data_IF_234822147349
#
_entry.id   IF_234822147349
#
_cell.length_a   1.000
_cell.length_b   1.000
_cell.length_c   1.000
_cell.angle_alpha   90.00
_cell.angle_beta   90.00
_cell.angle_gamma   90.00
#
_symmetry.space_group_name_H-M   'P 1'
#
loop_
_entity.id
_entity.type
_entity.pdbx_description
1 polymer ?
#
# COMPACT_ATOMS: atom_id res chain seq x y z
N UNK A 1 -22.11 -13.99 -0.28
CA UNK A 1 -21.71 -14.43 -1.79
C UNK A 1 -21.31 -13.12 -2.08
N UNK A 2 -20.01 -12.58 -1.82
CA UNK A 2 -18.98 -12.22 -2.23
C UNK A 2 -17.82 -12.44 -2.40
N UNK A 3 -17.14 -13.55 -2.72
CA UNK A 3 -15.87 -14.24 -2.40
C UNK A 3 -15.49 -14.31 -3.82
N UNK A 4 -16.03 -13.42 -5.17
CA UNK A 4 -15.41 -13.82 -6.39
C UNK A 4 -14.82 -12.70 -7.54
N UNK A 5 -15.08 -11.29 -6.81
CA UNK A 5 -14.37 -10.41 -7.69
C UNK A 5 -12.88 -10.15 -7.47
N UNK A 6 -12.45 -11.04 -7.80
CA UNK A 6 -10.40 -10.81 -7.48
C UNK A 6 -10.51 -11.90 -8.37
N UNK A 7 -10.80 -12.67 -9.62
CA UNK A 7 -10.36 -13.80 -10.12
C UNK A 7 -10.36 -13.80 -11.34
N UNK A 8 -10.32 -13.01 -12.00
CA UNK A 8 -9.64 -12.93 -13.97
C UNK A 8 -9.39 -12.16 -13.88
N UNK A 9 -7.85 -12.03 -14.24
CA UNK A 9 -6.53 -12.19 -15.45
C UNK A 9 -5.47 -12.44 -15.09
N UNK A 10 -5.12 -13.67 -14.82
CA UNK A 10 -3.97 -14.29 -14.92
C UNK A 10 -3.99 -15.81 -15.23
N UNK A 11 -4.48 -15.60 -16.93
CA UNK A 11 -3.25 -16.99 -17.82
C UNK A 11 -2.65 -15.73 -18.97
N UNK A 12 -1.65 -15.76 -18.23
CA UNK A 12 -0.47 -15.63 -19.74
C UNK A 12 0.47 -13.89 -19.31
N UNK A 13 -0.24 -13.79 -18.03
CA UNK A 13 0.83 -12.52 -17.50
C UNK A 13 1.74 -13.40 -16.74
N UNK A 14 3.42 -12.60 -16.90
CA UNK A 14 3.95 -12.94 -16.33
C UNK A 14 3.74 -12.58 -14.75
N UNK A 15 4.64 -12.87 -13.79
CA UNK A 15 4.36 -12.47 -12.75
C UNK A 15 4.93 -10.96 -12.58
N UNK A 16 3.66 -9.73 -12.17
CA UNK A 16 3.87 -8.38 -12.03
C UNK A 16 5.19 -7.72 -11.50
N UNK A 17 5.65 -8.74 -10.89
CA UNK A 17 7.18 -8.65 -10.20
C UNK A 17 8.44 -9.18 -11.10
N UNK A 18 8.16 -9.72 -12.26
CA UNK A 18 8.85 -10.07 -13.37
C UNK A 18 9.13 -9.14 -14.37
N UNK A 19 7.96 -8.30 -14.63
CA UNK A 19 8.09 -7.64 -15.46
C UNK A 19 7.70 -6.34 -15.07
N UNK A 20 7.99 -5.35 -14.46
CA UNK A 20 7.46 -3.80 -13.74
C UNK A 20 8.34 -3.07 -14.82
N UNK A 21 7.62 -2.35 -15.42
CA UNK A 21 8.05 -1.53 -16.12
C UNK A 21 8.42 -0.20 -15.57
N UNK A 22 9.52 0.81 -15.27
CA UNK A 22 10.00 1.61 -14.66
C UNK A 22 8.39 2.72 -14.11
N UNK A 23 8.56 3.00 -12.92
CA UNK A 23 7.19 3.34 -12.58
C UNK A 23 7.15 4.64 -13.07
N UNK A 24 6.34 5.84 -13.74
CA UNK A 24 6.21 6.62 -13.82
C UNK A 24 6.89 7.64 -13.04
N UNK A 25 6.28 7.67 -11.60
CA UNK A 25 5.94 8.34 -10.17
C UNK A 25 6.20 7.70 -8.94
N UNK A 26 7.28 8.03 -8.09
CA UNK A 26 7.09 7.37 -6.45
C UNK A 26 6.34 8.71 -5.91
N UNK A 27 5.67 8.45 -4.95
CA UNK A 27 5.09 8.67 -3.77
C UNK A 27 6.19 8.49 -2.65
N UNK A 28 6.61 9.51 -2.14
CA UNK A 28 7.07 9.21 -0.57
C UNK A 28 6.03 9.69 0.35
N UNK A 29 5.64 8.43 1.13
CA UNK A 29 4.75 8.60 2.31
C UNK A 29 5.00 8.51 3.87
N UNK A 30 5.10 9.27 4.14
CA UNK A 30 4.78 9.06 6.40
C UNK A 30 4.10 8.67 6.53
N UNK A 31 4.12 7.03 7.19
CA UNK A 31 3.52 6.65 7.83
C UNK A 31 3.06 7.68 9.95
N UNK A 32 2.68 8.31 10.17
CA UNK A 32 2.52 8.54 11.68
C UNK A 32 1.90 7.49 12.54
N UNK A 33 1.97 7.11 13.68
CA UNK A 33 1.29 6.68 14.52
C UNK A 33 0.21 7.43 15.49
N UNK A 34 -0.81 6.67 15.54
CA UNK A 34 -2.00 7.22 16.01
C UNK A 34 -2.33 7.35 17.79
N UNK A 35 -2.93 8.04 18.67
CA UNK A 35 -2.42 7.89 19.67
C UNK A 35 -3.32 6.66 20.31
N UNK A 36 -2.89 6.04 21.23
CA UNK A 36 -3.57 5.00 21.91
C UNK A 36 -3.41 3.29 21.11
N UNK A 37 -2.19 3.30 20.60
CA UNK A 37 -2.34 1.82 19.65
C UNK A 37 -1.46 1.35 20.59
N UNK A 38 -0.75 0.12 20.44
CA UNK A 38 0.25 -0.82 21.19
C UNK A 38 1.36 -0.12 21.43
N UNK A 39 2.09 -0.59 22.85
CA UNK A 39 3.49 0.20 23.10
C UNK A 39 4.50 -0.74 21.89
N UNK A 40 5.14 -0.45 21.02
CA UNK A 40 5.97 -0.68 19.83
C UNK A 40 5.73 -0.60 18.43
N UNK A 41 4.05 0.10 18.28
CA UNK A 41 3.81 0.35 17.37
C UNK A 41 4.76 1.89 16.45
N UNK A 42 5.48 1.60 15.36
CA UNK A 42 6.78 2.72 14.99
C UNK A 42 5.69 3.26 13.79
N UNK A 43 6.16 4.25 13.12
CA UNK A 43 5.63 4.94 11.93
C UNK A 43 6.56 3.94 10.78
N UNK A 44 6.57 4.31 9.36
CA UNK A 44 7.42 4.47 8.53
C UNK A 44 7.58 4.88 7.61
N UNK A 45 8.49 5.54 6.61
CA UNK A 45 8.94 6.23 5.21
C UNK A 45 8.67 5.22 4.66
N UNK A 46 7.85 5.24 3.25
CA UNK A 46 7.69 4.30 2.36
C UNK A 46 8.16 5.38 0.81
N UNK A 47 8.49 4.42 0.50
CA UNK A 47 8.26 4.91 -1.76
C UNK A 47 7.68 3.98 -2.15
N UNK A 48 6.55 4.74 -2.39
CA UNK A 48 5.55 3.77 -3.36
C UNK A 48 5.53 4.11 -4.68
N UNK A 49 6.24 3.23 -5.66
CA UNK A 49 6.02 3.59 -6.85
C UNK A 49 4.79 3.25 -7.57
N UNK A 50 4.13 4.14 -8.29
CA UNK A 50 2.86 3.68 -9.15
C UNK A 50 3.37 3.49 -10.92
N UNK A 51 3.03 2.24 -11.37
CA UNK A 51 3.55 1.98 -12.52
C UNK A 51 2.37 2.24 -12.77
N UNK A 52 2.61 2.13 -14.51
CA UNK A 52 1.27 2.79 -15.46
C UNK A 52 0.11 2.31 -15.26
N UNK A 53 -1.27 3.01 -15.00
CA UNK A 53 -2.53 2.31 -14.96
C UNK A 53 -2.85 2.48 -13.40
N UNK A 54 -1.67 2.57 -12.78
CA UNK A 54 -2.20 2.88 -11.44
C UNK A 54 -1.97 1.52 -10.23
N UNK A 55 -0.97 1.16 -11.05
CA UNK A 55 -0.66 -0.33 -10.44
C UNK A 55 0.23 -0.03 -9.50
N UNK A 56 0.50 -0.78 -7.97
CA UNK A 56 1.32 -0.47 -7.50
C UNK A 56 1.95 -1.43 -6.82
N UNK A 57 3.46 -2.43 -6.78
CA UNK A 57 3.82 -3.57 -6.75
C UNK A 57 5.61 -2.94 -6.19
N UNK A 58 5.41 -3.48 -5.13
CA UNK A 58 7.08 -3.48 -4.63
C UNK A 58 7.98 -4.34 -3.39
N UNK A 59 8.64 -4.03 -2.78
CA UNK A 59 9.44 -4.86 -1.36
C UNK A 59 10.21 -3.54 -0.72
N UNK A 60 9.82 -3.53 0.26
CA UNK A 60 10.44 -2.65 1.87
C UNK A 60 10.75 -3.61 2.64
N UNK A 61 12.08 -3.61 2.97
CA UNK A 61 12.88 -4.42 4.29
C UNK A 61 12.28 -5.62 4.44
N UNK A 62 11.74 -6.66 2.96
CA UNK A 62 11.81 -7.71 2.76
C UNK A 62 9.94 -8.03 3.12
N UNK A 63 9.24 -7.21 2.78
CA UNK A 63 8.17 -7.01 2.68
C UNK A 63 7.24 -6.66 1.33
N UNK A 64 6.47 -7.78 0.84
CA UNK A 64 5.75 -7.42 -0.21
C UNK A 64 4.86 -6.69 -0.06
N UNK A 65 4.28 -5.29 -1.04
CA UNK A 65 3.36 -4.51 -1.22
C UNK A 65 2.64 -4.55 -2.44
N UNK A 66 0.90 -4.26 -2.17
CA UNK A 66 0.43 -4.75 -3.89
C UNK A 66 -0.74 -3.76 -3.44
N UNK A 67 -0.99 -2.90 -4.70
CA UNK A 67 -1.71 -1.63 -4.35
C UNK A 67 -2.67 -1.19 -5.73
N UNK A 68 -3.40 0.35 -5.25
CA UNK A 68 -3.25 0.80 -6.76
C UNK A 68 -3.48 2.11 -6.36
N UNK A 69 -3.21 2.92 -7.61
CA UNK A 69 -4.09 4.40 -7.20
C UNK A 69 -5.21 4.47 -8.31
N UNK A 70 -5.98 5.21 -7.99
CA UNK A 70 -7.62 4.71 -8.56
C UNK A 70 -7.06 6.40 -9.42
N UNK A 71 -8.22 6.96 -10.24
CA UNK A 71 -7.71 7.86 -11.22
C UNK A 71 -8.18 8.97 -10.73
N UNK A 72 -9.14 8.96 -9.25
CA UNK A 72 -9.30 9.88 -8.44
C UNK A 72 -8.17 10.84 -7.35
N UNK A 73 -7.16 9.76 -7.42
CA UNK A 73 -5.67 10.20 -6.67
C UNK A 73 -5.89 9.45 -5.60
N UNK A 74 -7.00 8.54 -5.19
CA UNK A 74 -7.04 7.09 -4.07
C UNK A 74 -6.17 6.36 -4.56
N UNK A 75 -5.23 6.38 -3.15
CA UNK A 75 -4.08 4.98 -2.82
C UNK A 75 -4.78 3.95 -2.04
N UNK A 76 -4.68 2.64 -2.49
CA UNK A 76 -4.87 1.97 -1.67
C UNK A 76 -4.12 0.80 -1.61
N UNK A 77 -2.82 0.62 -0.37
CA UNK A 77 -2.12 -0.10 -0.66
C UNK A 77 -2.30 -1.72 0.63
N UNK A 78 -1.61 -2.72 0.64
CA UNK A 78 -1.75 -4.04 0.65
C UNK A 78 -0.66 -4.12 1.15
N UNK A 79 -0.42 -5.62 2.19
CA UNK A 79 0.58 -6.26 1.95
C UNK A 79 0.21 -7.39 2.57
N UNK A 80 0.95 -8.86 2.03
CA UNK A 80 0.52 -10.09 2.33
C UNK A 80 1.13 -10.45 3.98
N UNK A 81 1.30 -11.05 4.35
CA UNK A 81 2.67 -11.54 5.41
C UNK A 81 1.90 -11.38 7.31
N UNK A 82 2.38 -12.02 8.13
CA UNK A 82 2.29 -12.00 9.42
C UNK A 82 2.01 -10.39 10.02
N UNK A 83 1.68 -9.33 9.21
CA UNK A 83 1.65 -8.37 9.40
C UNK A 83 1.44 -7.23 8.78
N UNK A 84 0.42 -7.82 8.11
CA UNK A 84 -0.60 -6.76 7.48
C UNK A 84 -0.92 -5.50 6.67
N UNK A 85 0.27 -5.06 6.47
CA UNK A 85 -0.47 -3.20 6.31
C UNK A 85 -1.88 -3.13 5.27
N UNK A 86 -2.44 -2.14 5.71
CA UNK A 86 -3.60 -1.49 5.02
C UNK A 86 -3.27 -0.32 4.97
N UNK A 87 -3.37 0.59 3.94
CA UNK A 87 -3.57 1.90 3.68
C UNK A 87 -4.23 2.11 3.16
N UNK A 88 -5.31 3.45 3.28
CA UNK A 88 -5.89 3.95 2.00
C UNK A 88 -5.84 5.84 2.16
N UNK A 89 -6.39 5.85 1.02
CA UNK A 89 -6.43 7.88 1.41
C UNK A 89 -6.09 8.36 -0.23
N UNK A 90 -5.87 9.95 -0.26
CA UNK A 90 -5.68 10.74 -1.32
C UNK A 90 -4.11 11.49 -1.07
N UNK A 91 -3.39 10.83 -2.24
CA UNK A 91 -1.82 11.43 -2.22
C UNK A 91 -1.61 12.55 -2.11
N UNK A 92 -2.88 13.80 -2.31
CA UNK A 92 -3.22 14.91 -1.56
C UNK A 92 -3.30 15.52 -0.25
N UNK A 93 -3.45 14.84 0.20
CA UNK A 93 -4.26 15.34 1.85
C UNK A 93 -4.37 14.28 2.07
N UNK A 94 -3.60 13.02 2.37
CA UNK A 94 -3.11 11.40 3.44
C UNK A 94 -4.29 10.67 3.48
N UNK A 95 -4.10 9.90 4.59
CA UNK A 95 -5.09 8.66 4.65
C UNK A 95 -4.85 8.31 5.99
N UNK A 96 -5.25 6.67 5.82
CA UNK A 96 -5.19 5.65 7.26
C UNK A 96 -4.67 4.94 6.98
N UNK A 97 -3.99 4.67 7.91
CA UNK A 97 -3.22 3.25 7.48
C UNK A 97 -3.53 2.02 9.14
N UNK A 98 -3.69 0.86 8.96
CA UNK A 98 -3.20 0.13 9.91
C UNK A 98 -2.26 -1.01 9.56
N UNK A 99 -1.96 -1.91 10.44
CA UNK A 99 -0.73 -2.77 10.69
C UNK A 99 -1.43 -3.54 11.71
N UNK A 100 -1.07 -5.23 11.45
CA UNK A 100 -1.32 -6.01 11.62
C UNK A 100 -3.21 -6.45 11.93
N UNK A 101 -3.66 -7.76 12.96
CA UNK A 101 -4.68 -8.02 13.14
C UNK A 101 -5.57 -6.85 13.54
N UNK A 102 -6.75 -6.68 13.40
CA UNK A 102 -7.90 -5.98 13.83
C UNK A 102 -7.21 -4.20 14.23
N UNK A 103 -6.22 -4.17 13.73
CA UNK A 103 -5.60 -2.57 13.72
C UNK A 103 -4.84 -2.33 14.99
N UNK A 104 -4.33 -3.63 15.65
CA UNK A 104 -3.12 -3.48 16.30
C UNK A 104 -2.47 -2.20 16.58
N UNK A 105 -1.82 -1.66 14.94
CA UNK A 105 -1.26 -0.82 14.66
C UNK A 105 -1.94 0.24 13.83
N UNK A 106 -1.99 1.74 13.63
CA UNK A 106 -2.25 2.11 13.06
C UNK A 106 -2.25 4.12 13.00
N UNK A 107 -2.34 5.04 12.03
CA UNK A 107 -2.76 6.30 12.06
C UNK A 107 -2.93 6.84 10.94
N UNK A 108 -2.22 8.45 10.67
CA UNK A 108 -1.98 8.66 9.76
C UNK A 108 -0.99 8.21 8.79
N UNK A 109 -1.35 9.16 7.59
CA UNK A 109 -0.38 8.99 6.35
C UNK A 109 -0.54 10.13 5.59
N UNK A 110 0.69 11.02 4.88
CA UNK A 110 0.51 11.78 4.35
C UNK A 110 1.46 11.89 3.28
N UNK A 111 1.71 12.62 1.91
CA UNK A 111 2.79 12.87 1.36
C UNK A 111 3.97 13.57 1.83
N UNK A 112 5.52 13.15 1.44
CA UNK A 112 6.78 14.37 2.09
C UNK A 112 7.52 14.42 0.76
N UNK A 113 7.22 15.83 0.17
CA UNK A 113 8.45 15.93 -0.79
C UNK A 113 9.86 15.89 -0.36
#
# INVERSE_FOLDING_TARGET
>A
MLEHILALVLFGATSPWEAAEPAPHTWTLQLDVGTGVSPGCAGARLDVPVAEGGVIYFEHDGVQYEGVEAPNGMLVLLTDGERALSLSGHHRVGGRWTRGENGTCGGVWHTVD
#
